data_IF_495414172464
#
_entry.id   IF_495414172464
#
_cell.length_a   1.000
_cell.length_b   1.000
_cell.length_c   1.000
_cell.angle_alpha   90.00
_cell.angle_beta   90.00
_cell.angle_gamma   90.00
#
_symmetry.space_group_name_H-M   'P 1'
#
loop_
_entity.id
_entity.type
_entity.pdbx_description
1 polymer ?
#
# COMPACT_ATOMS: atom_id res chain seq x y z
N UNK A 1 -15.08 -25.10 -22.51
CA UNK A 1 -14.85 -23.95 -22.01
C UNK A 1 -13.96 -22.78 -22.42
N UNK A 2 -14.06 -21.29 -22.35
CA UNK A 2 -13.50 -20.10 -22.96
C UNK A 2 -12.36 -20.80 -22.74
N UNK A 3 -10.85 -19.99 -23.14
CA UNK A 3 -9.45 -20.14 -22.99
C UNK A 3 -9.47 -19.03 -21.23
N UNK A 4 -10.24 -17.50 -21.83
CA UNK A 4 -10.02 -16.83 -20.70
C UNK A 4 -10.44 -17.43 -19.36
N UNK A 5 -12.08 -18.34 -19.62
CA UNK A 5 -11.94 -18.84 -17.97
C UNK A 5 -10.87 -20.02 -17.81
N UNK A 6 -10.26 -20.74 -18.49
CA UNK A 6 -9.21 -22.02 -18.20
C UNK A 6 -8.03 -20.84 -17.44
N UNK A 7 -8.13 -20.08 -18.08
CA UNK A 7 -7.02 -18.95 -17.74
C UNK A 7 -7.02 -18.24 -16.18
N UNK A 8 -7.88 -17.46 -16.02
CA UNK A 8 -8.65 -17.16 -14.72
C UNK A 8 -9.26 -18.85 -13.69
N UNK A 9 -9.24 -19.24 -13.80
CA UNK A 9 -9.04 -20.40 -13.16
C UNK A 9 -7.76 -21.17 -12.37
N UNK A 10 -7.15 -21.18 -13.60
CA UNK A 10 -5.30 -21.28 -12.84
C UNK A 10 -5.03 -20.78 -12.46
N UNK A 11 -4.86 -18.86 -12.44
CA UNK A 11 -4.73 -18.32 -12.22
C UNK A 11 -5.17 -18.01 -10.41
N UNK A 12 -6.60 -18.27 -10.18
CA UNK A 12 -6.70 -18.72 -9.25
C UNK A 12 -6.05 -19.69 -8.06
N UNK A 13 -6.14 -20.93 -8.84
CA UNK A 13 -5.94 -22.11 -8.08
C UNK A 13 -4.60 -22.75 -7.37
N UNK A 14 -3.64 -21.65 -8.82
CA UNK A 14 -2.22 -21.54 -8.11
C UNK A 14 -1.60 -20.54 -7.37
N UNK A 15 -2.26 -19.46 -6.90
CA UNK A 15 -2.17 -18.96 -5.65
C UNK A 15 -2.62 -19.49 -4.52
N UNK A 16 -3.39 -20.67 -4.79
CA UNK A 16 -3.61 -21.10 -3.18
C UNK A 16 -2.56 -22.13 -3.08
N UNK A 17 -2.14 -22.92 -3.91
CA UNK A 17 -0.62 -23.84 -4.48
C UNK A 17 0.74 -23.65 -4.48
N UNK A 18 0.90 -21.84 -4.24
CA UNK A 18 2.29 -22.12 -4.33
C UNK A 18 2.84 -21.87 -3.40
N UNK A 19 4.22 -22.90 -3.51
CA UNK A 19 5.37 -23.75 -2.48
C UNK A 19 5.92 -22.37 -1.72
N UNK A 20 5.79 -21.35 -1.80
CA UNK A 20 6.12 -20.19 -0.74
C UNK A 20 5.20 -19.91 0.03
N UNK A 21 4.05 -20.36 -0.33
CA UNK A 21 2.89 -20.45 1.30
C UNK A 21 2.46 -21.93 1.63
N UNK A 22 3.95 -22.60 1.67
CA UNK A 22 3.43 -23.77 2.11
C UNK A 22 3.94 -23.72 2.90
N UNK A 23 3.14 -24.68 4.91
CA UNK A 23 3.90 -25.02 5.72
C UNK A 23 4.83 -25.78 5.24
N UNK A 24 5.75 -25.85 6.28
CA UNK A 24 7.00 -26.83 6.02
C UNK A 24 6.41 -28.25 6.10
N UNK A 25 5.82 -28.90 6.40
CA UNK A 25 5.11 -30.32 6.64
C UNK A 25 4.43 -31.05 5.80
N UNK A 26 3.84 -29.23 4.30
CA UNK A 26 3.26 -30.29 3.41
C UNK A 26 3.92 -29.46 1.94
N UNK A 27 4.98 -29.06 2.22
CA UNK A 27 5.76 -28.47 0.71
C UNK A 27 6.15 -29.09 -0.43
N UNK A 28 5.94 -30.48 -0.31
CA UNK A 28 6.44 -31.58 -0.68
C UNK A 28 4.48 -31.65 -1.67
N UNK A 29 3.44 -31.37 -1.02
CA UNK A 29 2.18 -31.85 -1.31
C UNK A 29 2.08 -30.55 -1.91
N UNK A 30 2.16 -30.04 -1.95
CA UNK A 30 1.70 -28.16 -2.63
C UNK A 30 2.92 -27.85 -4.14
N UNK A 31 4.24 -28.53 -3.84
CA UNK A 31 5.11 -28.60 -4.97
C UNK A 31 4.28 -29.36 -5.91
N UNK A 32 3.71 -30.56 -5.39
CA UNK A 32 3.30 -31.85 -5.94
C UNK A 32 2.13 -31.32 -6.91
N UNK A 33 0.89 -30.66 -6.32
CA UNK A 33 0.02 -30.43 -6.68
C UNK A 33 0.00 -28.66 -7.24
N UNK A 34 0.44 -28.16 -7.55
CA UNK A 34 1.46 -27.25 -8.61
C UNK A 34 1.66 -27.68 -9.65
N UNK A 35 2.77 -28.78 -9.71
CA UNK A 35 3.29 -29.17 -11.11
C UNK A 35 1.79 -29.84 -11.54
N UNK A 36 0.90 -30.22 -11.10
CA UNK A 36 0.42 -31.48 -11.87
C UNK A 36 -1.13 -30.20 -12.08
N UNK A 37 -0.95 -29.22 -11.25
CA UNK A 37 -1.96 -27.27 -11.57
C UNK A 37 -1.48 -27.00 -13.29
N UNK A 38 -0.10 -26.99 -13.39
CA UNK A 38 0.47 -26.27 -14.15
C UNK A 38 0.44 -27.49 -15.74
N UNK A 39 0.36 -28.66 -15.72
CA UNK A 39 0.45 -29.47 -16.65
C UNK A 39 -1.02 -29.63 -16.84
N UNK A 40 -1.88 -29.51 -16.25
CA UNK A 40 -3.61 -29.41 -16.60
C UNK A 40 -3.53 -28.21 -17.38
N UNK A 41 -3.23 -26.69 -16.68
CA UNK A 41 -3.80 -25.87 -17.44
C UNK A 41 -2.92 -25.65 -18.83
N UNK A 42 -1.71 -26.19 -19.49
CA UNK A 42 -0.89 -26.71 -20.00
C UNK A 42 -1.70 -27.41 -21.54
N UNK A 43 -2.15 -28.28 -21.35
CA UNK A 43 -3.04 -29.43 -22.16
C UNK A 43 -4.63 -28.04 -22.37
N UNK A 44 -5.05 -27.71 -21.18
CA UNK A 44 -6.44 -27.53 -20.94
C UNK A 44 -6.02 -25.74 -22.13
N UNK A 45 -4.97 -24.93 -21.77
CA UNK A 45 -4.70 -23.71 -22.94
C UNK A 45 -4.82 -23.83 -24.49
N UNK A 46 -4.40 -24.96 -25.03
CA UNK A 46 -4.15 -25.00 -26.19
C UNK A 46 -5.34 -26.09 -26.38
N UNK A 47 -6.33 -25.54 -27.57
CA UNK A 47 -7.68 -26.28 -28.19
C UNK A 47 -7.04 -27.76 -28.87
N UNK A 48 -5.49 -28.06 -29.79
CA UNK A 48 -5.66 -29.02 -30.36
C UNK A 48 -5.29 -30.05 -28.98
N UNK A 49 -4.36 -29.74 -28.12
CA UNK A 49 -3.89 -30.46 -27.16
C UNK A 49 -5.17 -31.15 -26.16
N UNK A 50 -5.83 -29.97 -25.57
CA UNK A 50 -7.48 -30.53 -25.21
C UNK A 50 -8.26 -31.37 -26.16
N UNK A 51 -8.24 -31.33 -27.25
CA UNK A 51 -8.71 -31.80 -28.07
C UNK A 51 -8.56 -33.50 -27.87
N UNK A 52 -6.97 -33.75 -28.13
CA UNK A 52 -6.53 -34.82 -28.31
C UNK A 52 -6.92 -35.10 -26.72
N UNK A 53 -6.18 -34.93 -25.48
CA UNK A 53 -6.81 -35.26 -24.45
C UNK A 53 -8.28 -35.82 -24.11
N UNK A 54 -9.24 -34.72 -24.69
CA UNK A 54 -10.56 -35.13 -24.71
C UNK A 54 -11.16 -36.76 -25.09
N UNK A 55 -10.44 -36.63 -26.77
CA UNK A 55 -10.72 -38.21 -27.29
C UNK A 55 -10.41 -39.80 -27.06
N UNK A 56 -8.65 -39.38 -26.30
CA UNK A 56 -8.01 -40.59 -25.95
C UNK A 56 -7.51 -40.57 -24.43
N UNK A 57 -8.04 -39.47 -23.80
CA UNK A 57 -7.73 -39.15 -22.10
C UNK A 57 -6.09 -39.05 -22.13
N UNK A 58 -5.56 -39.08 -23.35
CA UNK A 58 -3.98 -39.36 -23.12
C UNK A 58 -3.30 -38.49 -23.08
N UNK A 59 -1.90 -38.22 -21.67
CA UNK A 59 -1.20 -37.06 -21.95
C UNK A 59 0.04 -37.14 -22.81
N UNK A 60 0.78 -36.01 -23.45
CA UNK A 60 1.70 -36.41 -24.31
C UNK A 60 2.70 -36.28 -22.83
N UNK A 61 3.60 -36.99 -23.60
CA UNK A 61 5.05 -37.34 -22.68
C UNK A 61 6.01 -35.81 -23.25
N UNK A 62 5.78 -34.72 -23.70
CA UNK A 62 6.32 -33.71 -23.70
C UNK A 62 5.79 -33.08 -22.73
N UNK A 63 5.05 -32.90 -21.97
CA UNK A 63 4.40 -32.23 -21.33
C UNK A 63 5.72 -32.28 -20.02
N UNK A 64 6.26 -33.56 -19.41
CA UNK A 64 7.22 -33.11 -18.59
C UNK A 64 8.59 -32.81 -18.92
N UNK A 65 8.58 -32.20 -20.26
CA UNK A 65 9.98 -31.40 -20.93
C UNK A 65 9.85 -30.13 -21.16
N UNK A 66 8.47 -29.52 -20.78
CA UNK A 66 8.59 -27.92 -20.90
C UNK A 66 9.41 -27.56 -20.12
N UNK A 67 10.72 -26.80 -20.80
CA UNK A 67 11.31 -26.09 -20.12
C UNK A 67 11.05 -24.54 -19.34
N UNK A 68 11.85 -24.71 -18.36
CA UNK A 68 11.38 -23.53 -17.57
C UNK A 68 11.46 -22.25 -17.86
N UNK A 69 11.98 -22.01 -18.92
CA UNK A 69 11.94 -20.74 -19.35
C UNK A 69 10.63 -20.73 -20.19
N UNK A 70 9.69 -21.71 -20.84
CA UNK A 70 8.39 -21.04 -21.31
C UNK A 70 7.63 -21.21 -20.11
N UNK A 71 7.54 -21.96 -18.67
CA UNK A 71 7.18 -21.70 -17.51
C UNK A 71 7.34 -20.02 -16.57
N UNK A 72 8.13 -19.64 -17.03
CA UNK A 72 8.75 -18.20 -16.44
C UNK A 72 8.25 -17.51 -17.35
N UNK A 73 8.24 -17.32 -18.39
CA UNK A 73 7.25 -16.44 -19.83
C UNK A 73 6.02 -16.37 -19.40
N UNK A 74 5.49 -17.48 -19.53
CA UNK A 74 4.06 -17.69 -19.25
C UNK A 74 3.13 -17.23 -17.76
N UNK A 75 4.24 -17.33 -17.08
CA UNK A 75 4.19 -17.30 -14.89
C UNK A 75 4.07 -15.08 -15.24
N UNK A 76 5.47 -14.74 -15.78
CA UNK A 76 5.16 -12.99 -16.01
C UNK A 76 4.03 -12.12 -17.02
N UNK A 77 3.64 -13.31 -17.89
CA UNK A 77 1.91 -12.56 -18.44
C UNK A 77 0.95 -13.15 -17.17
N UNK A 78 1.51 -14.14 -16.60
CA UNK A 78 -0.14 -14.21 -15.68
C UNK A 78 -0.12 -13.41 -14.05
N UNK A 79 0.92 -12.72 -13.94
CA UNK A 79 1.48 -11.84 -12.96
C UNK A 79 2.22 -11.39 -13.38
N UNK A 80 2.16 -9.98 -13.50
CA UNK A 80 2.95 -8.86 -14.56
C UNK A 80 3.79 -8.61 -13.13
N UNK A 81 4.80 -8.06 -13.20
CA UNK A 81 5.63 -7.71 -12.40
C UNK A 81 4.97 -5.87 -12.07
N UNK A 82 4.32 -5.81 -10.78
CA UNK A 82 3.68 -4.60 -10.24
C UNK A 82 5.21 -4.00 -9.70
N UNK A 83 5.65 -2.46 -9.75
CA UNK A 83 6.41 -1.85 -9.67
C UNK A 83 5.44 -1.21 -8.47
N UNK A 84 6.58 -0.12 -7.51
CA UNK A 84 5.60 0.96 -7.06
C UNK A 84 5.12 2.23 -8.15
N UNK A 85 4.91 2.85 -8.97
CA UNK A 85 4.84 3.32 -10.19
C UNK A 85 3.45 2.47 -9.94
N UNK A 86 3.30 1.70 -10.99
CA UNK A 86 2.46 0.84 -10.86
C UNK A 86 1.04 1.26 -10.19
N UNK A 87 1.50 0.73 -8.55
CA UNK A 87 0.63 1.23 -7.40
C UNK A 87 0.12 2.77 -7.31
N UNK A 88 0.92 4.11 -7.63
CA UNK A 88 0.69 5.34 -8.12
C UNK A 88 -0.27 5.43 -8.89
N UNK A 89 -0.03 4.83 -10.16
CA UNK A 89 -0.86 5.42 -11.34
C UNK A 89 -2.31 4.72 -11.12
N UNK A 90 -2.38 3.45 -10.36
CA UNK A 90 -3.74 2.87 -9.91
C UNK A 90 -4.13 3.55 -8.93
N UNK A 91 -3.64 4.21 -7.85
CA UNK A 91 -4.33 5.35 -7.06
C UNK A 91 -4.38 6.50 -7.37
N UNK A 92 -4.03 7.24 -8.11
CA UNK A 92 -4.38 7.87 -8.94
C UNK A 92 -5.49 8.14 -9.69
N UNK A 93 -5.94 7.17 -10.60
CA UNK A 93 -7.29 6.72 -10.99
C UNK A 93 -8.17 6.13 -10.24
N UNK A 94 -8.14 5.47 -9.30
CA UNK A 94 -8.97 5.14 -7.99
C UNK A 94 -9.54 6.25 -7.25
N UNK A 95 -8.60 7.02 -6.81
CA UNK A 95 -9.19 8.23 -6.09
C UNK A 95 -10.10 8.99 -7.00
N UNK A 96 -11.19 9.52 -6.74
CA UNK A 96 -12.48 10.45 -6.86
C UNK A 96 -13.20 9.41 -7.79
N UNK A 97 -12.72 8.00 -8.30
CA UNK A 97 -13.45 7.33 -8.98
C UNK A 97 -14.88 7.08 -8.65
N UNK A 98 -15.84 6.27 -9.54
CA UNK A 98 -17.14 5.50 -9.12
C UNK A 98 -16.66 3.82 -8.25
N UNK A 99 -15.48 3.89 -8.98
CA UNK A 99 -15.55 2.37 -8.13
C UNK A 99 -14.97 2.92 -6.86
N UNK A 100 -14.12 3.78 -6.12
CA UNK A 100 -13.50 3.97 -4.86
C UNK A 100 -15.18 4.13 -4.21
N UNK A 101 -15.78 5.21 -4.97
CA UNK A 101 -17.06 5.54 -3.84
C UNK A 101 -18.29 3.91 -3.86
N UNK A 102 -18.47 2.81 -4.46
CA UNK A 102 -18.83 2.08 -4.47
C UNK A 102 -18.11 1.26 -3.14
N UNK A 103 -16.97 0.83 -3.24
CA UNK A 103 -15.44 0.31 -2.27
C UNK A 103 -16.04 1.22 -1.07
N UNK A 104 -16.16 2.14 -0.75
CA UNK A 104 -16.64 3.13 0.25
C UNK A 104 -17.80 2.82 0.76
N UNK A 105 -18.76 2.64 0.19
CA UNK A 105 -19.77 2.53 0.85
C UNK A 105 -20.06 1.15 1.10
N UNK A 106 -19.64 0.08 0.71
CA UNK A 106 -19.42 -1.43 0.90
C UNK A 106 -19.12 -1.53 2.33
N UNK A 107 -17.92 -0.39 2.60
CA UNK A 107 -16.56 -0.60 3.80
C UNK A 107 -16.91 -0.39 4.55
N UNK A 108 -18.05 0.84 4.53
CA UNK A 108 -18.68 2.24 5.86
C UNK A 108 -20.08 1.21 6.09
N UNK A 109 -20.71 0.00 4.82
CA UNK A 109 -21.86 -0.48 5.61
C UNK A 109 -21.37 -1.70 6.47
N UNK A 110 -20.07 -1.98 5.83
CA UNK A 110 -19.65 -3.47 7.30
C UNK A 110 -19.24 -2.97 8.26
N UNK A 111 -18.62 -1.51 8.37
CA UNK A 111 -18.48 -0.88 9.80
C UNK A 111 -19.44 -0.38 10.29
N UNK A 112 -20.44 -0.64 9.95
CA UNK A 112 -21.53 -0.01 10.37
C UNK A 112 -21.65 2.30 10.98
N UNK A 113 -20.48 2.44 9.86
CA UNK A 113 -20.12 3.84 10.15
C UNK A 113 -19.36 4.36 11.37
N UNK A 114 -18.43 3.24 11.52
CA UNK A 114 -17.42 3.45 12.55
C UNK A 114 -16.32 3.50 11.97
N UNK A 115 -15.54 4.83 11.64
CA UNK A 115 -14.52 5.01 11.15
C UNK A 115 -13.37 4.09 11.34
N UNK A 116 -12.85 4.08 12.64
CA UNK A 116 -11.55 3.24 12.85
C UNK A 116 -11.57 1.69 12.32
N UNK A 117 -12.97 1.26 11.83
CA UNK A 117 -13.04 -0.23 11.69
C UNK A 117 -13.01 0.27 10.06
N UNK A 118 -13.25 0.97 9.39
CA UNK A 118 -13.70 1.91 7.79
C UNK A 118 -12.01 1.84 7.43
N UNK A 119 -11.04 2.64 8.30
CA UNK A 119 -10.01 2.57 8.49
C UNK A 119 -9.12 1.51 8.20
N UNK A 120 -9.51 0.25 9.08
CA UNK A 120 -8.83 -1.11 8.51
C UNK A 120 -9.69 -1.85 7.30
N UNK A 121 -10.62 -1.88 6.84
CA UNK A 121 -10.91 -2.51 6.13
C UNK A 121 -10.49 -1.83 4.38
N UNK A 122 -10.86 -0.59 4.74
CA UNK A 122 -10.33 0.15 3.17
C UNK A 122 -8.66 0.56 2.66
N UNK A 123 -8.45 -0.20 1.80
CA UNK A 123 -7.08 -0.16 1.40
C UNK A 123 -6.18 0.82 0.76
N UNK A 124 -7.14 1.91 0.75
CA UNK A 124 -6.61 2.92 0.07
C UNK A 124 -6.75 4.18 1.12
N UNK A 125 -7.28 4.12 2.59
CA UNK A 125 -6.95 5.09 3.69
C UNK A 125 -5.58 5.47 3.80
N UNK A 126 -5.62 6.68 4.44
CA UNK A 126 -4.77 7.63 4.71
C UNK A 126 -5.21 8.39 5.40
N UNK A 127 -4.29 8.95 6.44
CA UNK A 127 -4.48 9.84 7.52
C UNK A 127 -4.45 11.32 6.67
N UNK A 128 -3.80 11.80 5.55
CA UNK A 128 -4.07 12.40 5.19
C UNK A 128 -5.36 12.80 3.95
N UNK A 129 -6.05 11.52 3.47
CA UNK A 129 -6.92 11.60 2.98
C UNK A 129 -8.36 11.11 3.61
N UNK A 130 -8.39 11.03 4.69
CA UNK A 130 -9.41 11.22 5.61
C UNK A 130 -10.69 12.23 5.45
N UNK A 131 -9.99 13.70 5.45
CA UNK A 131 -11.15 14.75 5.68
C UNK A 131 -11.86 14.53 4.26
N UNK A 132 -11.14 14.44 2.64
CA UNK A 132 -11.89 14.01 1.49
C UNK A 132 -12.23 12.48 1.46
N UNK A 133 -12.80 11.31 2.18
CA UNK A 133 -13.14 10.11 2.38
C UNK A 133 -14.35 10.60 2.69
N UNK A 134 -14.51 11.62 4.39
CA UNK A 134 -15.44 11.61 5.10
C UNK A 134 -16.23 12.70 4.28
N UNK A 135 -15.61 13.32 3.07
CA UNK A 135 -16.49 14.29 2.54
C UNK A 135 -17.05 13.77 1.39
N UNK A 136 -16.65 12.57 0.80
CA UNK A 136 -17.24 11.92 -0.21
C UNK A 136 -18.14 11.12 0.47
N UNK A 137 -18.43 10.33 1.57
CA UNK A 137 -19.26 10.08 1.93
C UNK A 137 -20.51 10.71 2.35
N UNK A 138 -20.37 11.70 2.85
CA UNK A 138 -21.54 12.71 3.74
C UNK A 138 -22.14 13.31 2.49
N UNK A 139 -21.34 13.75 1.13
CA UNK A 139 -22.21 14.59 0.00
C UNK A 139 -22.62 13.53 -0.87
N UNK A 140 -21.86 12.65 -1.39
CA UNK A 140 -22.15 11.62 -2.41
C UNK A 140 -22.87 10.65 -1.98
N UNK A 141 -22.87 9.95 -1.11
CA UNK A 141 -23.54 8.39 -0.62
C UNK A 141 -24.84 9.36 0.48
N UNK A 142 -24.67 9.76 1.38
CA UNK A 142 -25.29 9.79 2.42
C UNK A 142 -26.28 11.26 2.03
N UNK A 143 -26.31 12.41 1.45
CA UNK A 143 -26.78 13.26 1.50
C UNK A 143 -27.80 12.85 0.15
N UNK A 144 -27.15 12.06 -1.29
CA UNK A 144 -27.94 11.56 -2.02
C UNK A 144 -28.78 10.27 -2.12
N UNK A 145 -29.03 9.90 -0.31
CA UNK A 145 -29.51 8.81 0.03
C UNK A 145 -29.11 7.46 -0.49
N UNK A 146 -27.91 6.96 -1.15
CA UNK A 146 -27.18 6.37 -1.46
C UNK A 146 -27.12 4.82 -0.20
N UNK A 147 -26.73 5.52 1.04
CA UNK A 147 -26.60 4.73 1.97
C UNK A 147 -27.23 5.27 3.43
N UNK A 148 -27.51 4.74 4.31
CA UNK A 148 -27.94 5.06 5.00
C UNK A 148 -26.61 6.01 5.75
N UNK A 149 -27.20 6.88 7.07
CA UNK A 149 -26.42 7.28 7.96
C UNK A 149 -26.44 7.01 9.14
N UNK A 150 -25.00 6.65 9.77
CA UNK A 150 -25.29 6.13 11.25
C UNK A 150 -24.82 6.88 12.49
N UNK A 151 -25.35 6.62 13.28
CA UNK A 151 -24.78 7.50 14.55
C UNK A 151 -23.47 7.75 14.88
N UNK A 152 -22.89 6.92 14.65
CA UNK A 152 -21.37 6.82 15.24
C UNK A 152 -20.94 7.45 14.13
N UNK A 153 -20.96 7.57 12.71
CA UNK A 153 -20.24 8.63 11.87
C UNK A 153 -20.81 10.16 12.00
N UNK A 154 -22.23 10.15 12.11
CA UNK A 154 -22.47 11.32 12.44
C UNK A 154 -21.85 12.25 13.40
N UNK A 155 -21.78 11.28 14.96
CA UNK A 155 -21.50 12.17 16.36
C UNK A 155 -20.30 11.48 16.82
N UNK A 156 -19.37 11.52 15.41
CA UNK A 156 -17.56 11.17 15.60
C UNK A 156 -17.43 12.29 17.00
N UNK A 157 -16.84 11.77 17.54
CA UNK A 157 -15.77 12.94 18.40
C UNK A 157 -14.55 12.99 17.82
N UNK A 158 -14.28 14.76 18.00
CA UNK A 158 -12.65 15.00 17.41
C UNK A 158 -11.88 14.12 17.73
N UNK A 159 -11.39 14.12 19.51
CA UNK A 159 -10.42 12.83 19.94
C UNK A 159 -10.20 11.62 19.18
N UNK A 160 -11.27 10.95 18.72
CA UNK A 160 -11.45 9.66 18.01
C UNK A 160 -11.01 9.91 16.87
N UNK A 161 -11.36 10.65 16.14
CA UNK A 161 -10.54 10.92 14.72
C UNK A 161 -9.10 11.72 14.79
N UNK A 162 -8.81 12.38 15.74
CA UNK A 162 -7.42 12.49 15.72
C UNK A 162 -6.43 11.35 16.18
N UNK A 163 -7.06 10.42 17.20
CA UNK A 163 -6.54 9.35 17.48
C UNK A 163 -6.11 8.24 16.88
N UNK A 164 -7.02 8.27 15.40
CA UNK A 164 -7.51 7.33 14.37
C UNK A 164 -6.21 8.06 13.58
N UNK A 165 -6.11 9.71 13.37
CA UNK A 165 -5.23 9.88 12.50
C UNK A 165 -3.50 9.78 12.89
N UNK A 166 -3.71 9.84 14.22
CA UNK A 166 -2.06 9.52 14.57
C UNK A 166 -1.29 8.60 14.52
N UNK A 167 -2.55 6.72 14.60
CA UNK A 167 -2.51 5.74 14.31
C UNK A 167 -2.09 5.62 12.80
N UNK A 168 -2.33 6.23 12.13
CA UNK A 168 -2.10 5.74 10.78
C UNK A 168 -1.30 6.62 9.63
N UNK A 169 -1.30 8.18 10.60
CA UNK A 169 0.33 8.58 10.15
C UNK A 169 1.24 8.03 10.43
N UNK A 170 1.81 7.80 8.97
CA UNK A 170 3.23 6.78 8.97
C UNK A 170 4.39 7.83 9.65
N UNK A 171 4.91 7.18 10.78
CA UNK A 171 6.19 7.28 11.33
C UNK A 171 7.01 8.24 9.81
N UNK A 172 7.59 9.23 10.01
CA UNK A 172 8.89 9.41 9.36
C UNK A 172 9.49 7.97 9.26
N UNK A 173 10.28 7.59 8.08
CA UNK A 173 11.66 6.85 8.26
C UNK A 173 12.47 7.14 8.95
N UNK A 174 12.42 8.21 9.86
CA UNK A 174 13.09 8.93 11.13
C UNK A 174 12.77 8.22 12.35
N UNK A 175 11.86 7.91 12.34
CA UNK A 175 10.75 7.87 13.93
C UNK A 175 10.26 6.07 13.77
N UNK A 176 10.44 5.21 12.56
CA UNK A 176 9.80 3.84 12.59
C UNK A 176 11.03 3.36 13.67
N UNK A 177 10.65 2.72 14.69
CA UNK A 177 11.49 2.46 15.53
C UNK A 177 12.27 0.45 15.24
N UNK A 178 11.59 0.14 14.11
CA UNK A 178 12.26 -0.86 13.55
C UNK A 178 13.59 0.21 12.28
N UNK A 179 14.10 1.46 11.88
CA UNK A 179 14.55 1.71 11.40
C UNK A 179 15.54 2.30 12.04
N UNK A 180 15.34 2.72 13.46
CA UNK A 180 16.30 3.15 14.49
C UNK A 180 17.74 2.44 14.42
N UNK A 181 18.56 2.88 13.44
CA UNK A 181 20.03 2.15 13.77
C UNK A 181 20.77 2.89 14.77
N UNK A 182 21.56 2.40 15.35
CA UNK A 182 22.28 3.44 16.31
C UNK A 182 22.85 4.51 16.09
N UNK A 183 23.35 4.46 14.35
CA UNK A 183 23.76 5.67 13.54
C UNK A 183 23.28 6.70 12.91
N UNK A 184 21.78 6.47 12.60
CA UNK A 184 20.67 7.25 12.67
C UNK A 184 20.19 8.07 13.96
N UNK A 185 20.17 8.18 14.84
CA UNK A 185 19.91 8.26 16.19
C UNK A 185 21.19 9.46 16.38
N UNK A 186 22.45 8.93 16.10
CA UNK A 186 23.79 10.21 16.69
C UNK A 186 23.77 11.01 15.34
N UNK A 187 23.15 11.07 14.30
CA UNK A 187 23.17 11.95 13.14
C UNK A 187 22.44 12.99 13.51
N UNK A 188 20.94 12.40 14.53
CA UNK A 188 19.67 13.16 14.45
C UNK A 188 20.16 13.85 15.69
N UNK A 189 20.75 13.53 16.94
CA UNK A 189 21.66 14.73 17.75
C UNK A 189 22.62 15.41 17.12
N UNK A 190 23.23 15.03 16.32
CA UNK A 190 24.70 15.49 15.74
C UNK A 190 23.99 17.09 14.93
N UNK A 191 22.45 17.01 14.34
CA UNK A 191 22.05 17.53 13.62
C UNK A 191 21.17 18.79 14.27
N UNK A 192 20.18 18.54 15.56
CA UNK A 192 20.31 19.17 16.86
C UNK A 192 21.36 20.67 16.96
N UNK A 193 22.36 19.63 17.63
CA UNK A 193 23.71 20.58 18.29
C UNK A 193 24.17 21.64 17.32
N UNK A 194 24.18 21.21 15.70
CA UNK A 194 24.08 22.15 14.71
C UNK A 194 23.35 23.48 15.07
N UNK A 195 22.21 22.98 14.77
CA UNK A 195 21.27 23.92 14.84
C UNK A 195 21.57 24.58 15.93
N UNK A 196 21.57 24.47 17.19
CA UNK A 196 21.55 24.71 18.37
C UNK A 196 22.97 25.96 18.42
N UNK A 197 23.91 25.58 17.89
CA UNK A 197 25.11 26.15 17.36
C UNK A 197 25.07 27.15 16.65
N UNK A 198 24.37 27.48 15.67
CA UNK A 198 24.14 28.33 14.65
C UNK A 198 23.28 29.07 15.26
N UNK A 199 22.42 28.77 15.50
CA UNK A 199 21.37 29.68 16.37
C UNK A 199 22.37 30.41 17.90
N UNK A 200 22.92 30.32 18.33
CA UNK A 200 23.84 30.51 19.19
C UNK A 200 25.01 31.60 18.58
N UNK A 201 25.58 31.20 17.19
CA UNK A 201 26.22 31.64 16.44
C UNK A 201 25.46 33.56 15.94
N UNK A 202 24.22 33.02 15.38
CA UNK A 202 23.28 33.87 15.12
C UNK A 202 23.19 34.99 16.14
N UNK A 203 22.63 34.58 17.02
CA UNK A 203 22.63 35.44 18.91
C UNK A 203 24.10 36.32 18.65
N UNK A 204 24.79 35.52 18.83
CA UNK A 204 26.36 36.26 19.12
C UNK A 204 26.48 37.31 17.97
N UNK A 205 26.29 36.93 17.00
CA UNK A 205 26.38 37.95 15.73
C UNK A 205 25.26 39.02 15.84
N UNK A 206 24.51 39.23 16.11
CA UNK A 206 23.44 39.79 16.18
C UNK A 206 23.65 41.09 17.57
N UNK A 207 24.40 40.57 18.79
CA UNK A 207 24.61 41.30 19.88
C UNK A 207 25.83 41.96 19.77
N UNK A 208 26.63 41.43 18.76
CA UNK A 208 27.85 42.53 18.35
C UNK A 208 28.12 43.10 17.13
N UNK A 209 26.63 43.31 16.56
CA UNK A 209 26.36 44.34 15.00
C UNK A 209 25.53 44.66 16.23
N UNK A 210 24.90 44.68 17.33
CA UNK A 210 24.35 45.87 17.89
C UNK A 210 25.39 46.58 18.96
N UNK A 211 25.86 46.06 19.61
CA UNK A 211 27.37 46.74 20.12
C UNK A 211 28.12 47.83 19.31
N UNK A 212 28.30 47.46 18.17
CA UNK A 212 29.01 47.76 17.21
C UNK A 212 28.37 49.00 16.67
N UNK A 213 27.14 48.97 16.68
CA UNK A 213 26.36 50.03 16.15
C UNK A 213 26.03 51.45 17.39
N UNK A 214 25.75 50.28 18.68
CA UNK A 214 25.88 51.51 19.44
C UNK A 214 27.03 52.12 20.25
N UNK A 215 28.16 51.58 19.74
CA UNK A 215 29.61 51.96 20.06
C UNK A 215 29.74 53.59 19.60
N UNK A 216 29.37 53.92 18.51
CA UNK A 216 29.52 55.37 17.68
C UNK A 216 28.49 56.43 18.20
N UNK A 217 27.19 55.95 18.69
CA UNK A 217 26.52 56.76 19.37
C UNK A 217 26.85 57.28 20.54
N UNK A 218 27.50 56.02 21.18
CA UNK A 218 27.90 56.97 22.89
C UNK A 218 29.22 58.22 22.47
N UNK A 219 30.20 57.66 21.79
CA UNK A 219 31.05 58.85 21.94
C UNK A 219 30.55 60.14 21.11
N UNK A 220 29.36 60.04 20.43
CA UNK A 220 28.84 61.42 20.42
C UNK A 220 27.75 61.72 21.05
N UNK A 221 27.51 61.28 22.19
CA UNK A 221 26.78 61.90 23.59
C UNK A 221 27.56 62.19 24.35
N UNK A 222 29.18 62.46 24.17
CA UNK A 222 30.03 62.98 25.49
C UNK A 222 30.93 64.09 24.46
N UNK A 223 30.91 64.40 23.51
CA UNK A 223 31.13 65.79 23.05
C UNK A 223 30.46 66.98 23.12
#
# INVERSE_FOLDING_TARGET
>A
MSKIRVQQAYRKASLFLLPAQAPAHRLEEFCRKFEILSKVHYILSDEKKRQVYDETGVIDASVDNIGANFWTRYWRKLFPHIVPEDIEDFKGRYKDSEEEKEDLRIAYLRAKGNMDRLAEIYFAYTAEDEDRICYIMQKELINRKKMRSYVKFAKEKPASVEARKNKYKRPDPEDDPACINPIVLVLRQNRLELEERRAMENEQREREEAARDEAPRRKRRRR
#
